data_IF_920590148062
#
_entry.id   IF_920590148062
#
_cell.length_a   1.000
_cell.length_b   1.000
_cell.length_c   1.000
_cell.angle_alpha   90.00
_cell.angle_beta   90.00
_cell.angle_gamma   90.00
#
_symmetry.space_group_name_H-M   'P 1'
#
loop_
_entity.id
_entity.type
_entity.pdbx_description
1 polymer ?
#
# COMPACT_ATOMS: atom_id res chain seq x y z
N UNK A 1 -2.09 0.13 -28.82
CA UNK A 1 -3.27 0.38 -27.57
C UNK A 1 -3.26 -0.96 -26.68
N UNK A 2 -2.85 -0.65 -25.54
CA UNK A 2 -2.70 -1.62 -24.29
C UNK A 2 -4.51 -1.95 -23.88
N UNK A 3 -4.39 -3.24 -24.09
CA UNK A 3 -5.90 -3.38 -23.67
C UNK A 3 -5.82 -4.49 -22.16
N UNK A 4 -6.48 -3.85 -21.50
CA UNK A 4 -6.65 -3.91 -19.96
C UNK A 4 -7.88 -4.48 -19.66
N UNK A 5 -8.08 -5.90 -19.15
CA UNK A 5 -9.60 -6.35 -18.29
C UNK A 5 -9.22 -6.90 -17.28
N UNK A 6 -10.50 -5.97 -16.42
CA UNK A 6 -10.68 -6.70 -14.97
C UNK A 6 -12.25 -7.47 -14.77
N UNK A 7 -11.94 -9.08 -13.80
CA UNK A 7 -12.58 -9.94 -14.15
C UNK A 7 -13.09 -9.45 -12.56
N UNK A 8 -14.53 -9.54 -11.95
CA UNK A 8 -14.41 -8.98 -11.05
C UNK A 8 -15.33 -10.60 -10.37
N UNK A 9 -15.01 -11.53 -9.45
CA UNK A 9 -15.64 -12.58 -9.01
C UNK A 9 -16.09 -12.83 -7.75
N UNK A 10 -17.31 -13.52 -7.25
CA UNK A 10 -16.85 -14.19 -5.80
C UNK A 10 -15.67 -14.34 -5.43
N UNK A 11 -14.44 -14.86 -5.61
CA UNK A 11 -13.33 -15.14 -5.03
C UNK A 11 -12.32 -14.53 -5.24
N UNK A 12 -12.40 -12.93 -6.01
CA UNK A 12 -11.54 -11.86 -5.85
C UNK A 12 -11.58 -11.38 -7.06
N UNK A 13 -10.12 -10.57 -7.64
CA UNK A 13 -10.49 -9.78 -8.92
C UNK A 13 -9.33 -10.34 -9.72
N UNK A 14 -9.58 -10.68 -11.06
CA UNK A 14 -8.50 -11.40 -11.70
C UNK A 14 -8.27 -10.11 -12.47
N UNK A 15 -6.84 -9.45 -13.52
CA UNK A 15 -6.81 -8.92 -13.85
C UNK A 15 -5.44 -9.11 -15.21
N UNK A 16 -6.10 -8.75 -15.95
CA UNK A 16 -4.91 -9.12 -17.54
C UNK A 16 -4.56 -8.14 -18.20
N UNK A 17 -3.13 -8.24 -19.00
CA UNK A 17 -2.49 -7.07 -19.74
C UNK A 17 -2.46 -7.33 -21.07
N UNK A 18 -2.89 -7.21 -22.05
CA UNK A 18 -3.02 -7.81 -23.67
C UNK A 18 -3.36 -9.29 -23.16
N UNK A 19 -3.94 -10.01 -22.78
CA UNK A 19 -4.75 -11.18 -22.38
C UNK A 19 -3.95 -12.02 -21.43
N UNK A 20 -2.51 -11.36 -20.84
CA UNK A 20 -1.71 -12.32 -20.25
C UNK A 20 -2.48 -11.80 -18.84
N UNK A 21 -2.31 -13.24 -17.83
CA UNK A 21 -3.11 -12.70 -16.72
C UNK A 21 -1.93 -11.85 -15.54
N UNK A 22 -2.00 -11.12 -14.50
CA UNK A 22 -1.17 -10.96 -13.47
C UNK A 22 -1.43 -11.60 -12.34
N UNK A 23 -0.79 -12.16 -11.77
CA UNK A 23 -0.20 -12.80 -10.29
C UNK A 23 -0.30 -11.81 -9.79
N UNK A 24 -0.17 -10.57 -9.63
CA UNK A 24 -0.59 -9.52 -8.43
C UNK A 24 -0.99 -8.39 -9.33
N UNK A 25 -2.45 -7.87 -8.90
CA UNK A 25 -3.01 -6.59 -9.08
C UNK A 25 -2.21 -5.70 -8.56
N UNK A 26 -0.91 -5.67 -8.19
CA UNK A 26 0.15 -4.50 -7.82
C UNK A 26 0.69 -4.57 -9.20
N UNK A 27 0.84 -5.40 -9.94
CA UNK A 27 1.39 -5.43 -11.28
C UNK A 27 0.56 -4.93 -12.28
N UNK A 28 -1.17 -4.86 -12.24
CA UNK A 28 -1.85 -3.97 -13.23
C UNK A 28 -2.03 -2.83 -13.00
N UNK A 29 -1.71 -1.81 -11.55
CA UNK A 29 -1.79 -0.94 -10.91
C UNK A 29 -0.62 -0.01 -12.08
N UNK A 30 -1.08 1.04 -12.68
CA UNK A 30 0.27 1.85 -13.39
C UNK A 30 0.27 1.26 -15.05
N UNK A 31 -0.53 0.59 -15.53
CA UNK A 31 -0.61 0.28 -16.71
C UNK A 31 -1.35 1.20 -17.72
N UNK A 32 -2.19 1.58 -17.04
CA UNK A 32 -3.07 2.93 -18.02
C UNK A 32 -3.40 3.93 -16.19
N UNK A 33 -2.53 5.27 -16.27
CA UNK A 33 -2.91 5.79 -15.45
C UNK A 33 -4.36 7.18 -15.82
N UNK A 34 -5.15 7.13 -14.55
CA UNK A 34 -6.36 7.55 -14.46
C UNK A 34 -6.44 8.31 -13.59
N UNK A 35 -7.13 9.72 -13.64
CA UNK A 35 -7.78 10.40 -12.74
C UNK A 35 -8.61 10.76 -12.63
N UNK A 36 -10.02 10.62 -11.65
CA UNK A 36 -11.03 10.45 -11.47
C UNK A 36 -11.99 11.66 -10.47
N UNK A 37 -12.26 12.64 -10.84
CA UNK A 37 -13.49 13.59 -9.99
C UNK A 37 -14.60 13.18 -9.77
N UNK A 38 -14.46 13.01 -8.49
CA UNK A 38 -16.18 12.74 -7.24
C UNK A 38 -16.30 13.27 -6.15
N UNK A 39 -17.59 13.64 -6.34
CA UNK A 39 -18.09 14.61 -5.01
C UNK A 39 -17.62 13.87 -3.81
N UNK A 40 -17.54 12.68 -3.37
CA UNK A 40 -16.80 11.90 -2.09
C UNK A 40 -14.63 12.46 -2.18
N UNK A 41 -14.47 13.24 -3.32
CA UNK A 41 -13.12 13.48 -3.02
C UNK A 41 -12.84 15.00 -1.66
N UNK A 42 -13.98 14.93 -1.87
CA UNK A 42 -13.69 16.02 -0.60
C UNK A 42 -13.47 16.10 1.15
N UNK A 43 -14.04 14.59 1.03
CA UNK A 43 -12.89 14.03 2.38
C UNK A 43 -12.01 14.08 2.36
N UNK A 44 -10.88 14.12 1.39
CA UNK A 44 -9.81 14.16 1.72
C UNK A 44 -9.72 15.42 2.51
N UNK A 45 -10.34 16.32 2.17
CA UNK A 45 -10.33 17.40 3.03
C UNK A 45 -10.25 17.33 4.23
N UNK A 46 -12.06 17.30 4.62
CA UNK A 46 -12.28 17.21 5.98
C UNK A 46 -12.59 15.80 6.68
N UNK A 47 -11.70 14.65 5.91
CA UNK A 47 -12.02 13.41 6.60
C UNK A 47 -10.94 13.11 7.68
N UNK A 48 -10.73 12.17 8.16
CA UNK A 48 -10.05 11.21 9.25
C UNK A 48 -8.39 11.08 8.21
N UNK A 49 -7.33 11.29 9.27
CA UNK A 49 -5.74 11.14 8.61
C UNK A 49 -6.00 9.68 7.51
N UNK A 50 -6.49 9.03 7.83
CA UNK A 50 -6.21 7.59 7.10
C UNK A 50 -7.05 7.71 6.04
N UNK A 51 -7.90 8.57 5.21
CA UNK A 51 -8.62 9.38 4.18
C UNK A 51 -7.21 10.12 3.08
N UNK A 52 -6.58 11.12 3.82
CA UNK A 52 -5.50 11.42 3.30
C UNK A 52 -3.98 10.22 2.90
N UNK A 53 -3.77 9.72 3.88
CA UNK A 53 -2.78 9.08 3.70
C UNK A 53 -2.96 7.95 2.67
N UNK A 54 -4.77 6.91 2.39
CA UNK A 54 -5.08 5.99 1.06
C UNK A 54 -5.24 7.16 0.35
N UNK A 55 -5.20 8.36 -0.02
CA UNK A 55 -5.16 8.99 -1.06
C UNK A 55 -3.34 9.06 -1.93
N UNK A 56 -2.77 9.65 -1.09
CA UNK A 56 -1.06 9.56 -1.11
C UNK A 56 -0.70 8.39 -1.60
N UNK A 57 -1.05 7.25 -1.03
CA UNK A 57 -0.92 5.89 -1.29
C UNK A 57 -1.12 5.13 -2.41
N UNK A 58 -1.96 5.94 -2.91
CA UNK A 58 -3.42 5.68 -4.40
C UNK A 58 -2.26 6.41 -5.66
N UNK A 59 -2.13 7.57 -5.01
CA UNK A 59 -1.23 8.52 -6.10
C UNK A 59 0.01 8.03 -6.50
N UNK A 60 0.72 7.76 -5.77
CA UNK A 60 2.82 7.24 -5.93
C UNK A 60 2.24 5.70 -6.39
N UNK A 61 1.41 5.10 -5.75
CA UNK A 61 0.87 3.52 -6.17
C UNK A 61 0.78 3.67 -7.58
N UNK A 62 0.03 4.30 -8.44
CA UNK A 62 -0.14 4.15 -9.64
C UNK A 62 1.13 4.86 -10.54
N UNK A 63 2.35 5.64 -9.88
CA UNK A 63 3.30 5.92 -10.78
C UNK A 63 4.91 5.04 -10.17
N UNK A 64 4.59 4.24 -9.43
CA UNK A 64 5.74 3.63 -8.70
C UNK A 64 5.34 2.64 -8.22
N UNK A 65 5.78 1.05 -9.11
CA UNK A 65 5.60 -0.28 -8.50
C UNK A 65 6.39 -0.73 -7.44
N UNK A 66 7.70 -0.24 -7.19
CA UNK A 66 8.75 0.33 -6.10
C UNK A 66 7.80 0.42 -5.16
N UNK A 67 7.03 1.29 -4.68
CA UNK A 67 6.34 1.99 -3.72
C UNK A 67 5.45 1.11 -3.44
N UNK A 68 4.45 0.47 -4.03
CA UNK A 68 3.35 -0.39 -3.85
C UNK A 68 4.20 -2.19 -3.44
N UNK A 69 5.17 -2.39 -3.82
CA UNK A 69 5.96 -3.38 -2.98
C UNK A 69 6.37 -3.25 -2.09
N UNK A 70 7.06 -1.98 -1.50
CA UNK A 70 7.49 -1.58 -0.04
C UNK A 70 5.92 -0.94 1.03
N UNK A 71 4.77 -0.61 0.11
CA UNK A 71 3.63 -0.84 0.88
C UNK A 71 2.67 -1.99 1.54
N UNK A 72 3.29 -2.82 0.87
CA UNK A 72 2.40 -4.31 0.87
C UNK A 72 3.30 -5.18 2.02
N UNK A 73 4.63 -4.53 1.93
CA UNK A 73 5.53 -5.71 2.75
C UNK A 73 5.40 -5.20 4.46
N UNK A 74 5.19 -3.71 4.13
CA UNK A 74 5.33 -2.73 5.77
C UNK A 74 3.79 -3.23 5.80
N UNK A 75 2.81 -3.44 5.61
CA UNK A 75 1.76 -3.88 6.08
C UNK A 75 1.41 -5.29 6.45
N UNK A 76 2.45 -6.24 5.57
CA UNK A 76 2.54 -7.22 6.47
C UNK A 76 2.99 -7.30 7.43
N UNK A 77 4.52 -6.59 7.41
CA UNK A 77 5.46 -6.70 8.45
C UNK A 77 4.25 -6.01 9.78
N UNK A 78 4.08 -4.95 9.81
CA UNK A 78 3.38 -4.31 10.63
C UNK A 78 1.78 -5.38 11.20
N UNK A 79 1.63 -6.01 10.65
CA UNK A 79 0.46 -7.14 11.25
C UNK A 79 1.09 -8.13 11.99
N UNK A 80 2.14 -8.66 11.62
CA UNK A 80 3.19 -9.47 12.11
C UNK A 80 3.30 -9.25 13.81
N UNK A 81 3.96 -8.10 13.45
CA UNK A 81 4.58 -7.79 14.37
C UNK A 81 3.11 -6.95 15.57
N UNK A 82 2.25 -6.59 15.25
CA UNK A 82 1.04 -6.48 15.71
C UNK A 82 0.35 -7.61 16.56
N UNK A 83 0.21 -8.86 15.75
CA UNK A 83 -0.04 -9.96 16.24
C UNK A 83 1.01 -10.61 17.26
N UNK A 84 2.58 -10.12 17.57
CA UNK A 84 3.60 -10.75 18.25
C UNK A 84 3.27 -9.78 20.04
N UNK A 85 2.87 -8.43 19.35
CA UNK A 85 2.84 -7.69 20.42
C UNK A 85 1.16 -8.20 21.73
N UNK A 86 0.14 -8.81 20.77
CA UNK A 86 -1.01 -8.84 21.26
C UNK A 86 -0.38 -10.36 22.02
N UNK A 87 0.35 -11.27 21.48
CA UNK A 87 0.58 -12.91 21.92
C UNK A 87 1.60 -12.63 23.16
N UNK A 88 2.46 -11.48 23.22
CA UNK A 88 3.02 -11.10 24.22
C UNK A 88 2.48 -11.01 25.53
N UNK A 89 1.31 -9.75 25.21
CA UNK A 89 0.24 -9.48 26.40
C UNK A 89 -0.20 -10.25 26.72
N UNK A 90 -0.48 -11.36 26.31
CA UNK A 90 -1.39 -12.58 26.67
C UNK A 90 -0.48 -13.57 26.92
N UNK A 91 1.10 -13.35 27.14
CA UNK A 91 1.87 -14.42 27.93
C UNK A 91 1.77 -15.67 26.74
N UNK A 92 1.57 -15.11 25.66
CA UNK A 92 1.77 -16.66 24.85
C UNK A 92 2.72 -16.78 23.98
N UNK A 93 3.35 -15.81 24.42
CA UNK A 93 4.88 -15.92 23.42
C UNK A 93 5.96 -14.96 24.55
N UNK A 94 6.85 -15.44 24.45
CA UNK A 94 7.54 -14.34 25.20
C UNK A 94 9.43 -14.04 23.92
N UNK A 95 9.13 -13.94 23.32
CA UNK A 95 10.09 -13.33 21.91
C UNK A 95 10.08 -12.10 21.86
N UNK A 96 11.05 -11.38 22.88
CA UNK A 96 11.41 -9.79 22.06
C UNK A 96 12.85 -9.83 21.36
N UNK A 97 13.17 -10.71 20.96
CA UNK A 97 13.95 -10.65 19.79
C UNK A 97 13.76 -10.60 18.49
N UNK A 98 12.23 -11.58 18.49
CA UNK A 98 11.57 -11.46 17.45
C UNK A 98 11.05 -9.93 16.95
N UNK A 99 10.55 -9.29 18.42
CA UNK A 99 10.32 -8.01 18.02
C UNK A 99 11.22 -6.70 17.55
N UNK A 100 12.36 -7.40 18.04
CA UNK A 100 13.45 -6.32 17.46
C UNK A 100 13.51 -6.54 15.85
N UNK A 101 13.86 -7.81 15.72
CA UNK A 101 13.72 -8.53 13.92
C UNK A 101 12.64 -7.10 13.20
N UNK A 102 11.17 -7.47 14.18
CA UNK A 102 10.01 -6.82 13.24
C UNK A 102 10.63 -5.25 13.24
N UNK A 103 10.96 -4.71 13.90
CA UNK A 103 11.20 -3.31 14.39
C UNK A 103 11.95 -2.68 13.25
N UNK A 104 12.89 -3.53 13.13
CA UNK A 104 14.08 -3.08 11.81
C UNK A 104 13.24 -3.02 10.72
N UNK A 105 12.86 -4.36 10.32
CA UNK A 105 12.15 -4.53 9.04
C UNK A 105 11.11 -3.31 9.01
N UNK A 106 10.33 -3.23 9.99
CA UNK A 106 9.35 -2.08 9.75
C UNK A 106 9.77 -0.88 9.37
N UNK A 107 10.62 -0.33 10.32
CA UNK A 107 11.46 1.19 10.34
C UNK A 107 12.37 0.97 8.32
N UNK A 108 12.79 0.04 8.40
CA UNK A 108 13.53 0.06 7.11
C UNK A 108 12.49 0.53 5.74
N UNK A 109 11.52 -0.26 5.92
CA UNK A 109 10.23 -0.29 5.06
C UNK A 109 9.72 1.48 5.12
N UNK A 110 9.70 1.64 6.50
CA UNK A 110 8.91 3.47 6.17
C UNK A 110 9.45 4.16 6.32
N UNK A 111 11.20 4.02 5.91
CA UNK A 111 12.19 5.17 5.24
C UNK A 111 12.39 5.11 4.03
N UNK A 112 11.67 3.93 3.23
CA UNK A 112 11.46 4.16 2.07
C UNK A 112 10.15 4.99 1.58
N UNK A 113 9.10 4.33 2.22
CA UNK A 113 7.64 5.23 2.26
C UNK A 113 7.73 6.36 2.01
N UNK A 114 8.53 6.89 3.47
CA UNK A 114 7.96 8.29 3.77
C UNK A 114 9.07 9.21 3.00
N UNK A 115 10.03 8.76 2.85
CA UNK A 115 11.01 9.35 1.71
C UNK A 115 10.01 9.90 0.01
N UNK A 116 9.35 8.21 -0.73
CA UNK A 116 8.59 8.69 -1.48
C UNK A 116 6.90 9.83 -1.51
N UNK A 117 6.44 9.78 -0.22
CA UNK A 117 5.90 10.47 0.29
C UNK A 117 6.28 11.92 0.42
N UNK A 118 7.61 12.17 0.57
CA UNK A 118 7.50 14.11 1.13
C UNK A 118 8.31 14.13 -0.42
N UNK A 119 8.48 13.18 -1.02
CA UNK A 119 8.52 13.61 -2.99
C UNK A 119 7.68 14.10 -3.33
N UNK A 120 6.47 13.72 -3.10
CA UNK A 120 5.36 13.63 -3.53
C UNK A 120 4.61 14.71 -3.10
N UNK A 121 4.28 15.10 -2.02
CA UNK A 121 3.89 16.29 -1.06
C UNK A 121 4.38 17.24 -1.92
N UNK A 122 5.80 17.56 -1.70
CA UNK A 122 7.16 18.88 -2.55
C UNK A 122 6.39 19.19 -4.24
N UNK A 123 6.26 17.68 -4.54
CA UNK A 123 5.29 17.93 -6.01
C UNK A 123 4.31 18.36 -6.25
N UNK A 124 3.26 18.92 -5.11
CA UNK A 124 1.88 18.78 -4.61
C UNK A 124 1.77 20.68 -4.44
N UNK A 125 2.80 20.87 -3.74
CA UNK A 125 3.07 22.13 -3.02
C UNK A 125 3.35 23.40 -4.06
N UNK A 126 3.37 22.94 -5.55
CA UNK A 126 3.12 23.88 -6.95
C UNK A 126 1.73 24.84 -6.75
#
# INVERSE_FOLDING_TARGET
>A
SVRLELQLTSKGKRAKINGMEQQKLSAYVGALNVVMFAPEDLSIVKGAPAQRRRFIDMEIGQVSPTYLYYLSNYNKVLAQRNQLLKDLAMKKSHSLEMLAIWNTQLADLAVKLLRKRFEFLRKLQV
#
